data_IF_314379650250
#
_entry.id   IF_314379650250
#
_cell.length_a   1.000
_cell.length_b   1.000
_cell.length_c   1.000
_cell.angle_alpha   90.00
_cell.angle_beta   90.00
_cell.angle_gamma   90.00
#
_symmetry.space_group_name_H-M   'P 1'
#
loop_
_entity.id
_entity.type
_entity.pdbx_description
1 polymer ?
#
# COMPACT_ATOMS: atom_id res chain seq x y z
N UNK A 1 -12.09 -6.60 -13.25
CA UNK A 1 -11.56 -7.61 -11.28
C UNK A 1 -9.90 -6.84 -10.93
N UNK A 2 -10.30 -5.63 -9.88
CA UNK A 2 -9.07 -5.06 -9.12
C UNK A 2 -8.78 -5.93 -8.74
N UNK A 3 -7.25 -6.27 -8.23
CA UNK A 3 -6.06 -6.95 -7.52
C UNK A 3 -6.19 -6.60 -6.41
N UNK A 4 -6.11 -6.85 -5.56
CA UNK A 4 -5.40 -6.48 -4.12
C UNK A 4 -4.35 -6.92 -3.98
N UNK A 5 -3.18 -5.98 -3.24
CA UNK A 5 -1.95 -5.97 -2.94
C UNK A 5 -1.98 -7.06 -1.90
N UNK A 6 -0.83 -8.07 -2.36
CA UNK A 6 -0.81 -9.10 -1.44
C UNK A 6 0.26 -9.06 -0.22
N UNK A 7 0.75 -7.61 0.06
CA UNK A 7 1.31 -7.37 1.00
C UNK A 7 1.02 -6.14 2.07
N UNK A 8 1.62 -5.71 3.08
CA UNK A 8 1.20 -4.50 3.72
C UNK A 8 2.15 -3.38 3.83
N UNK A 9 1.63 -2.11 4.16
CA UNK A 9 2.10 -1.07 3.97
C UNK A 9 1.68 -0.40 5.64
N UNK A 10 2.73 0.64 5.99
CA UNK A 10 2.57 1.59 6.66
C UNK A 10 1.16 2.73 6.13
N UNK A 11 0.46 2.60 6.26
CA UNK A 11 -1.06 3.80 5.77
C UNK A 11 -0.58 5.25 5.20
N UNK A 12 0.17 5.36 6.52
CA UNK A 12 0.66 6.85 6.60
C UNK A 12 2.09 6.88 5.81
N UNK A 13 2.79 6.08 5.71
CA UNK A 13 4.40 5.95 5.26
C UNK A 13 4.78 5.31 3.93
N UNK A 14 3.84 4.71 3.55
CA UNK A 14 3.93 3.32 2.42
C UNK A 14 4.65 2.07 3.00
N UNK A 15 5.60 1.93 2.05
CA UNK A 15 6.90 0.75 2.61
C UNK A 15 8.08 1.16 3.37
N UNK A 16 7.41 1.68 4.58
CA UNK A 16 8.52 1.56 6.06
C UNK A 16 8.45 0.96 6.78
N UNK A 17 7.90 -0.25 6.69
CA UNK A 17 7.60 -1.40 7.59
C UNK A 17 8.62 -2.18 7.47
N UNK A 18 9.18 -2.44 8.64
CA UNK A 18 10.08 -3.95 9.04
C UNK A 18 9.51 -4.87 9.81
N UNK A 19 9.04 -6.13 9.96
CA UNK A 19 8.92 -7.21 10.15
C UNK A 19 9.74 -8.29 10.82
N UNK A 20 9.76 -8.36 12.26
CA UNK A 20 10.82 -9.79 12.78
C UNK A 20 9.88 -10.45 13.78
N UNK A 21 9.96 -11.68 14.08
CA UNK A 21 9.63 -12.27 14.70
C UNK A 21 7.88 -12.11 14.86
N UNK A 22 7.46 -12.26 14.07
CA UNK A 22 6.21 -11.84 13.54
C UNK A 22 5.24 -10.97 13.65
N UNK A 23 6.14 -9.74 14.01
CA UNK A 23 5.23 -8.53 14.38
C UNK A 23 6.20 -7.38 13.22
N UNK A 24 5.49 -6.28 12.87
CA UNK A 24 5.78 -5.47 12.12
C UNK A 24 5.22 -4.08 12.81
N UNK A 25 6.58 -3.20 12.40
CA UNK A 25 6.39 -1.43 12.62
C UNK A 25 6.48 -0.72 11.24
N UNK A 26 6.01 0.16 11.73
CA UNK A 26 6.92 1.72 10.86
C UNK A 26 8.10 1.80 11.37
N UNK A 27 9.23 2.36 10.24
CA UNK A 27 10.40 2.59 10.87
C UNK A 27 10.71 3.91 10.57
N UNK A 28 9.32 4.88 10.02
CA UNK A 28 9.59 6.22 10.27
C UNK A 28 9.63 6.94 11.78
N UNK A 29 10.69 7.61 12.24
CA UNK A 29 10.96 7.63 13.87
C UNK A 29 9.43 8.96 14.21
N UNK A 30 8.55 9.28 13.19
CA UNK A 30 7.26 9.86 14.27
C UNK A 30 6.30 9.14 14.20
N UNK A 31 6.27 7.98 13.54
CA UNK A 31 5.20 6.75 13.36
C UNK A 31 5.52 5.50 14.48
N UNK A 32 4.35 5.98 15.09
CA UNK A 32 4.38 4.33 16.57
C UNK A 32 3.21 3.43 16.14
N UNK A 33 2.67 3.23 14.83
CA UNK A 33 2.05 2.59 13.91
C UNK A 33 3.46 0.89 14.01
N UNK A 34 2.06 -0.04 14.62
CA UNK A 34 2.68 -1.27 15.00
C UNK A 34 1.79 -2.41 15.31
N UNK A 35 1.66 -3.23 14.43
CA UNK A 35 1.54 -4.74 14.72
C UNK A 35 1.85 -6.30 15.11
N UNK A 36 0.58 -6.76 15.97
CA UNK A 36 1.44 -8.14 16.64
C UNK A 36 1.10 -9.24 15.91
N UNK A 37 1.08 -8.74 14.49
CA UNK A 37 1.33 -9.72 13.44
C UNK A 37 2.00 -9.25 12.44
N UNK A 38 2.54 -9.89 11.26
CA UNK A 38 3.60 -9.74 10.43
C UNK A 38 2.41 -9.23 9.04
N UNK A 39 2.20 -7.52 9.31
CA UNK A 39 2.22 -7.17 8.16
C UNK A 39 2.60 -6.98 6.86
N UNK A 40 4.29 -7.11 6.69
CA UNK A 40 4.41 -6.66 6.11
C UNK A 40 4.36 -8.49 4.72
N UNK A 41 4.24 -8.90 5.06
CA UNK A 41 4.01 -10.40 4.47
C UNK A 41 2.04 -10.92 4.43
N UNK A 42 1.52 -10.21 4.82
CA UNK A 42 0.13 -10.17 4.61
C UNK A 42 -0.48 -8.94 3.66
N UNK A 43 -1.89 -9.63 3.60
CA UNK A 43 -3.02 -9.06 2.32
C UNK A 43 -3.31 -7.73 3.17
N UNK A 44 -3.22 -6.61 2.19
CA UNK A 44 -3.49 -5.39 2.75
C UNK A 44 -4.74 -5.24 3.35
N UNK A 45 -4.87 -5.24 4.32
CA UNK A 45 -6.33 -4.36 5.09
C UNK A 45 -7.16 -3.42 5.27
N UNK A 46 -6.06 -2.61 4.80
CA UNK A 46 -6.94 -0.81 4.54
C UNK A 46 -7.88 -0.50 3.43
N UNK A 47 -8.81 -0.02 3.88
CA UNK A 47 -9.80 0.87 2.82
C UNK A 47 -8.88 0.68 1.39
N UNK A 48 -9.48 0.51 0.38
CA UNK A 48 -8.94 1.11 -0.81
C UNK A 48 -9.41 2.45 -0.83
N UNK A 49 -8.52 3.41 -1.68
CA UNK A 49 -9.51 5.08 -2.05
C UNK A 49 -8.44 5.29 -2.63
N UNK A 50 -7.72 4.77 -3.91
CA UNK A 50 -7.09 5.40 -5.05
C UNK A 50 -7.17 4.33 -5.91
N UNK A 51 -6.98 4.16 -7.10
CA UNK A 51 -6.88 3.60 -7.96
C UNK A 51 -5.65 3.75 -8.89
N UNK A 52 -4.45 2.88 -9.08
CA UNK A 52 -3.50 3.26 -9.59
C UNK A 52 -3.30 2.70 -11.15
N UNK A 53 -3.07 2.81 -12.06
CA UNK A 53 -2.75 2.44 -13.39
C UNK A 53 -1.96 2.25 -13.79
N UNK A 54 -0.85 1.06 -14.04
CA UNK A 54 0.06 1.11 -14.50
C UNK A 54 0.64 0.74 -16.41
N UNK A 55 1.27 0.96 -16.45
CA UNK A 55 2.08 1.17 -17.59
C UNK A 55 1.88 0.00 -19.05
N UNK A 56 1.49 -0.99 -18.33
CA UNK A 56 0.62 -2.19 -19.23
C UNK A 56 -0.69 -1.90 -19.28
N UNK A 57 -1.42 -0.80 -18.36
CA UNK A 57 -2.78 -0.52 -18.67
C UNK A 57 -3.58 -1.71 -17.10
N UNK A 58 -3.27 -2.13 -16.16
CA UNK A 58 -3.54 -2.76 -15.24
C UNK A 58 -4.01 -1.84 -14.24
N UNK A 59 -4.98 -1.94 -13.63
CA UNK A 59 -5.62 -1.32 -12.99
C UNK A 59 -5.68 -2.04 -11.19
N UNK A 60 -5.04 -1.57 -10.01
CA UNK A 60 -4.89 -1.85 -8.69
C UNK A 60 -5.62 -0.56 -7.99
N UNK A 61 -6.60 -1.24 -7.30
CA UNK A 61 -7.13 -0.65 -6.12
C UNK A 61 -6.83 -0.59 -5.00
N UNK A 62 -6.27 0.98 -4.04
CA UNK A 62 -5.04 0.61 -3.29
C UNK A 62 -5.19 1.39 -2.07
N UNK A 63 -5.04 1.31 -0.84
CA UNK A 63 -4.89 2.44 0.24
C UNK A 63 -4.10 3.47 -0.15
N UNK A 64 -4.45 4.29 0.91
CA UNK A 64 -3.35 6.07 0.67
C UNK A 64 -2.09 5.57 0.86
N UNK A 65 -1.40 4.37 1.71
CA UNK A 65 -0.07 3.92 2.14
C UNK A 65 0.85 3.54 0.72
N UNK A 66 -0.53 2.25 -0.27
CA UNK A 66 0.23 2.10 -1.27
C UNK A 66 0.15 2.61 -2.26
N UNK A 67 -0.56 3.93 -2.53
CA UNK A 67 -0.75 5.18 -3.57
C UNK A 67 0.62 5.54 -2.93
N UNK A 68 1.37 6.00 -1.60
CA UNK A 68 2.10 6.76 -1.50
C UNK A 68 3.96 5.95 -2.03
N UNK A 69 3.79 4.87 -2.08
CA UNK A 69 4.69 4.37 -2.78
C UNK A 69 4.60 3.84 -3.84
N UNK A 70 3.15 3.46 -4.69
CA UNK A 70 2.99 3.60 -5.96
C UNK A 70 3.98 4.98 -6.83
N UNK A 71 3.70 6.30 -6.23
CA UNK A 71 4.46 7.31 -6.67
C UNK A 71 5.65 7.44 -6.77
N UNK A 72 6.29 6.93 -5.70
CA UNK A 72 7.91 6.74 -6.07
C UNK A 72 8.48 5.49 -6.96
N UNK A 73 7.81 4.70 -7.09
CA UNK A 73 8.16 3.81 -7.68
C UNK A 73 7.83 3.68 -9.53
N UNK A 74 6.48 4.40 -9.82
CA UNK A 74 5.74 3.51 -10.87
C UNK A 74 6.04 5.11 -11.79
N UNK A 75 6.42 4.86 -12.84
CA UNK A 75 7.54 6.02 -13.71
C UNK A 75 6.69 6.41 -14.46
N UNK A 76 5.64 5.46 -15.35
CA UNK A 76 4.83 6.21 -16.43
C UNK A 76 2.86 5.75 -16.64
N UNK A 77 2.90 5.91 -14.99
CA UNK A 77 1.24 5.08 -14.74
C UNK A 77 0.91 6.53 -13.70
N UNK A 78 -0.27 6.18 -13.37
CA UNK A 78 -1.59 7.32 -13.41
C UNK A 78 -1.65 6.59 -11.55
N UNK A 79 -2.15 7.86 -10.97
CA UNK A 79 -2.51 7.64 -9.62
C UNK A 79 -3.39 8.65 -9.24
N UNK A 80 -4.99 7.62 -9.37
CA UNK A 80 -5.89 8.60 -9.10
C UNK A 80 -6.79 8.22 -7.81
N UNK A 81 -6.74 9.53 -6.98
CA UNK A 81 -7.68 9.43 -5.99
C UNK A 81 -9.33 8.66 -6.68
N UNK A 82 -9.94 8.12 -5.71
CA UNK A 82 -11.35 7.31 -5.61
C UNK A 82 -11.09 5.62 -6.35
N UNK A 83 -12.39 5.36 -6.12
CA UNK A 83 -12.08 3.69 -7.24
C UNK A 83 -12.93 4.08 -8.39
N UNK A 84 -12.38 2.92 -9.35
CA UNK A 84 -13.05 3.43 -10.74
C UNK A 84 -14.38 2.77 -10.76
N UNK A 85 -14.86 3.70 -11.77
CA UNK A 85 -16.48 3.51 -12.05
C UNK A 85 -16.63 2.36 -12.51
N UNK A 86 -17.85 1.70 -11.96
CA UNK A 86 -18.18 0.15 -12.23
C UNK A 86 -18.67 0.32 -13.47
#
# INVERSE_FOLDING_TARGET
>A
MHRAVPWGVCPEHGTTLKSTGGRAWCMDFTCFNAWTYDRLDAACTEPATHTVQADDGDRYVVCDGHALTARTQITNGRILRGLPAA
#
